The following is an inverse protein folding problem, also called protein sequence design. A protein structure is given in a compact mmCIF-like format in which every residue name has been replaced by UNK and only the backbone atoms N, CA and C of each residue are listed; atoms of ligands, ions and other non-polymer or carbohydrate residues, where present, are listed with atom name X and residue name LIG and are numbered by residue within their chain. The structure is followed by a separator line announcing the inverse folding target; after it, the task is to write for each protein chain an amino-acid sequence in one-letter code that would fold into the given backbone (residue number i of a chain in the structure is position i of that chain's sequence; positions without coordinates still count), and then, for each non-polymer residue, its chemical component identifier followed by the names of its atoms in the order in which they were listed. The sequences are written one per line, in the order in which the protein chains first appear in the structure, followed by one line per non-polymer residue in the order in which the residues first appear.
data_IF_186726578535
#
_entry.id   IF_186726578535
#
_cell.length_a   1.000
_cell.length_b   1.000
_cell.length_c   1.000
_cell.angle_alpha   90.00
_cell.angle_beta   90.00
_cell.angle_gamma   90.00
#
_symmetry.space_group_name_H-M   'P 1'
#
loop_
_entity.id
_entity.type
_entity.pdbx_description
1 polymer ?
#
# COMPACT_ATOMS: atom_id res chain seq x y z
N UNK A 1 45.09 -43.34 -25.23
CA UNK A 1 44.80 -43.38 -24.02
C UNK A 1 44.83 -41.61 -23.09
N UNK A 2 43.95 -40.62 -24.48
CA UNK A 2 44.06 -39.32 -24.04
C UNK A 2 42.78 -39.10 -23.70
N UNK A 3 42.67 -38.73 -22.38
CA UNK A 3 40.79 -38.25 -21.99
C UNK A 3 41.41 -36.46 -22.00
N UNK A 4 40.21 -36.25 -22.86
CA UNK A 4 40.34 -34.72 -23.12
C UNK A 4 39.26 -34.11 -22.82
N UNK A 5 39.39 -33.56 -21.41
CA UNK A 5 38.44 -33.10 -20.77
C UNK A 5 37.85 -31.74 -21.56
N UNK A 6 36.45 -31.83 -21.73
CA UNK A 6 35.93 -30.70 -22.02
C UNK A 6 35.53 -29.66 -21.26
N UNK A 7 35.97 -28.46 -21.34
CA UNK A 7 35.75 -26.98 -20.60
C UNK A 7 34.10 -26.78 -21.41
N UNK A 8 33.38 -26.70 -20.52
CA UNK A 8 32.19 -26.69 -19.98
C UNK A 8 32.02 -24.79 -20.06
N UNK A 9 31.76 -23.99 -20.92
CA UNK A 9 31.55 -22.82 -20.79
C UNK A 9 30.18 -22.43 -19.93
N UNK A 10 29.91 -21.56 -19.36
CA UNK A 10 28.45 -21.31 -18.47
C UNK A 10 27.09 -20.53 -19.44
N UNK A 11 26.01 -20.98 -19.83
CA UNK A 11 25.51 -19.97 -20.60
C UNK A 11 25.73 -18.83 -20.55
N UNK A 12 25.57 -18.22 -21.01
CA UNK A 12 25.06 -16.51 -21.50
C UNK A 12 23.57 -16.11 -21.14
N UNK A 13 23.55 -15.20 -20.09
CA UNK A 13 22.16 -14.75 -19.84
C UNK A 13 21.32 -14.01 -20.66
N UNK A 14 20.93 -14.44 -21.62
CA UNK A 14 20.31 -13.16 -22.87
C UNK A 14 19.38 -12.45 -21.78
N UNK A 15 19.76 -11.24 -22.06
CA UNK A 15 18.89 -9.78 -21.22
C UNK A 15 17.98 -9.46 -22.62
N UNK A 16 16.93 -9.85 -21.98
CA UNK A 16 15.46 -9.53 -22.91
C UNK A 16 15.64 -7.64 -23.11
N UNK A 17 15.37 -7.34 -24.09
CA UNK A 17 15.02 -5.77 -24.40
C UNK A 17 14.02 -5.50 -24.34
N UNK A 18 14.05 -4.80 -23.53
CA UNK A 18 12.74 -3.75 -23.03
C UNK A 18 12.99 -3.09 -24.24
N UNK A 19 12.04 -3.28 -24.64
CA UNK A 19 11.13 -2.16 -25.69
C UNK A 19 10.26 -0.67 -25.24
N UNK A 20 11.08 -0.43 -25.88
CA UNK A 20 10.27 1.25 -25.13
C UNK A 20 8.82 1.52 -25.75
N UNK A 21 8.19 1.72 -24.30
CA UNK A 21 6.76 1.95 -24.60
C UNK A 21 6.25 3.69 -25.12
N UNK A 22 5.68 3.55 -26.31
CA UNK A 22 5.15 4.51 -26.93
C UNK A 22 4.73 5.70 -25.97
N UNK A 23 4.52 6.93 -25.85
CA UNK A 23 3.75 7.50 -25.05
C UNK A 23 2.65 8.28 -25.71
N UNK A 24 1.54 7.73 -25.42
CA UNK A 24 0.32 8.78 -26.17
C UNK A 24 0.06 10.16 -25.52
N UNK A 25 -0.39 11.04 -26.25
CA UNK A 25 -0.87 11.92 -25.33
C UNK A 25 -2.25 11.69 -25.28
N UNK A 26 -2.91 12.89 -23.89
CA UNK A 26 -3.98 13.41 -23.36
C UNK A 26 -4.61 13.56 -24.40
N UNK A 27 -5.80 13.08 -24.64
CA UNK A 27 -6.98 13.76 -25.51
C UNK A 27 -7.99 15.56 -24.05
N UNK A 28 -8.00 16.42 -23.83
CA UNK A 28 -8.64 17.32 -23.90
C UNK A 28 -9.92 17.03 -23.43
N UNK A 29 -10.32 17.28 -21.90
CA UNK A 29 -11.85 17.38 -21.54
C UNK A 29 -12.46 18.63 -22.07
N UNK A 30 -13.37 18.78 -22.94
CA UNK A 30 -14.61 19.71 -23.51
C UNK A 30 -15.12 20.21 -22.74
N UNK A 31 -15.31 21.74 -22.28
CA UNK A 31 -16.55 22.19 -21.97
C UNK A 31 -17.14 22.05 -21.03
N UNK A 32 -16.85 22.65 -19.91
CA UNK A 32 -17.72 22.94 -18.60
C UNK A 32 -19.19 24.00 -19.54
N UNK A 33 -20.08 23.66 -19.51
CA UNK A 33 -21.58 24.06 -19.88
C UNK A 33 -21.77 25.08 -18.08
N UNK A 34 -21.58 26.20 -18.16
CA UNK A 34 -22.47 27.03 -16.86
C UNK A 34 -23.76 27.26 -17.01
N UNK A 35 -24.69 26.81 -15.72
CA UNK A 35 -25.85 26.97 -15.81
C UNK A 35 -26.04 28.63 -15.84
N UNK A 36 -27.20 29.29 -16.66
CA UNK A 36 -27.26 30.80 -16.55
C UNK A 36 -28.38 30.64 -15.29
N UNK A 37 -27.90 31.79 -14.71
CA UNK A 37 -28.69 31.70 -13.49
C UNK A 37 -29.88 33.33 -14.33
N UNK A 38 -31.10 32.84 -13.98
CA UNK A 38 -32.05 34.45 -14.24
C UNK A 38 -32.88 33.53 -13.44
N UNK A 39 -33.38 34.74 -12.46
CA UNK A 39 -33.26 35.57 -12.03
C UNK A 39 -34.45 36.15 -12.81
N UNK A 40 -36.19 35.96 -12.41
CA UNK A 40 -37.00 36.83 -11.02
C UNK A 40 -37.46 37.87 -11.86
N UNK A 41 -38.59 37.56 -11.76
CA UNK A 41 -40.14 38.07 -12.06
C UNK A 41 -41.11 37.64 -11.25
N UNK A 42 -40.97 38.41 -10.01
CA UNK A 42 -42.65 38.18 -9.19
C UNK A 42 -43.82 38.88 -10.01
N UNK A 43 -44.48 37.81 -10.56
CA UNK A 43 -45.59 38.45 -11.05
C UNK A 43 -46.86 38.64 -9.33
N UNK A 44 -46.92 39.90 -9.02
CA UNK A 44 -47.85 40.23 -7.73
C UNK A 44 -48.85 40.99 -8.98
N UNK A 45 -50.20 40.92 -8.17
CA UNK A 45 -51.38 41.34 -8.36
C UNK A 45 -51.81 41.73 -9.51
N UNK A 46 -52.52 40.92 -10.24
CA UNK A 46 -53.78 41.45 -10.74
C UNK A 46 -54.95 40.79 -11.17
N UNK A 47 -55.99 40.89 -9.93
CA UNK A 47 -56.81 40.07 -9.58
C UNK A 47 -58.29 41.20 -10.37
N UNK A 48 -57.90 40.68 -11.60
CA UNK A 48 -59.23 40.98 -12.70
C UNK A 48 -60.50 39.94 -12.37
N UNK A 49 -60.73 40.01 -11.53
CA UNK A 49 -61.80 39.14 -11.45
C UNK A 49 -63.21 39.24 -12.47
N UNK A 50 -62.77 38.51 -13.72
CA UNK A 50 -63.49 39.03 -14.45
C UNK A 50 -64.60 37.80 -14.16
N UNK A 51 -66.20 38.84 -14.22
CA UNK A 51 -67.44 37.90 -13.87
C UNK A 51 -67.36 37.10 -15.25
N UNK A 52 -67.33 35.89 -14.34
CA UNK A 52 -67.77 34.76 -15.58
C UNK A 52 -70.16 35.02 -15.98
N UNK A 53 -69.79 34.59 -17.38
CA UNK A 53 -71.16 34.99 -17.36
C UNK A 53 -72.39 33.76 -16.53
N UNK A 54 -71.67 32.80 -15.88
CA UNK A 54 -72.55 32.16 -15.18
C UNK A 54 -72.36 32.85 -13.73
N UNK A 55 -71.99 33.63 -13.08
CA UNK A 55 -72.06 34.93 -12.13
C UNK A 55 -72.56 35.67 -12.50
N UNK A 56 -72.75 35.82 -13.45
CA UNK A 56 -74.06 36.97 -13.48
C UNK A 56 -75.74 36.65 -13.49
N UNK A 57 -75.84 35.63 -14.67
CA UNK A 57 -77.06 35.21 -14.30
C UNK A 57 -77.43 34.45 -13.16
N UNK A 58 -76.53 34.07 -12.33
CA UNK A 58 -76.69 33.87 -11.06
C UNK A 58 -77.80 34.93 -10.15
N UNK A 59 -76.56 36.17 -9.93
CA UNK A 59 -77.05 37.21 -9.38
C UNK A 59 -78.42 37.48 -10.33
N UNK A 60 -78.22 37.98 -11.28
CA UNK A 60 -80.00 38.00 -12.29
C UNK A 60 -81.09 37.23 -11.45
N UNK A 61 -80.95 35.96 -11.63
CA UNK A 61 -81.71 35.08 -10.55
C UNK A 61 -82.29 35.41 -9.54
N UNK A 62 -80.80 35.10 -8.73
CA UNK A 62 -81.61 35.14 -7.48
C UNK A 62 -82.18 36.83 -7.22
N UNK A 63 -81.28 37.88 -7.83
CA UNK A 63 -82.52 39.54 -7.36
C UNK A 63 -83.95 39.64 -8.15
N UNK A 64 -84.13 38.22 -9.36
CA UNK A 64 -85.36 38.30 -9.75
C UNK A 64 -86.69 37.73 -8.72
N UNK A 65 -85.77 36.21 -7.63
CA UNK A 65 -86.56 35.56 -6.96
C UNK A 65 -86.72 36.81 -5.98
N UNK A 66 -85.97 37.44 -5.30
CA UNK A 66 -86.00 38.59 -4.03
C UNK A 66 -86.99 39.55 -4.35
N UNK A 67 -86.89 40.05 -6.09
CA UNK A 67 -87.83 41.13 -5.63
C UNK A 67 -89.86 40.54 -6.66
N UNK A 68 -89.84 39.41 -6.80
CA UNK A 68 -90.80 38.60 -6.77
C UNK A 68 -91.42 38.40 -5.16
N UNK A 69 -90.13 37.65 -4.13
CA UNK A 69 -90.65 37.77 -2.37
C UNK A 69 -91.55 38.68 -2.29
N UNK A 70 -90.83 40.42 -2.92
CA UNK A 70 -91.56 41.62 -1.96
C UNK A 70 -92.88 42.13 -2.46
N UNK A 71 -92.52 41.60 -4.02
CA UNK A 71 -94.68 41.52 -4.17
C UNK A 71 -95.03 40.94 -3.76
N UNK A 72 -94.43 39.36 -3.69
CA UNK A 72 -95.86 38.34 -2.93
C UNK A 72 -96.42 38.79 -1.49
N UNK A 73 -95.41 39.79 -0.90
CA UNK A 73 -95.50 39.70 0.34
C UNK A 73 -96.53 41.40 0.58
N UNK A 74 -96.21 41.72 -0.33
CA UNK A 74 -97.56 43.05 0.06
C UNK A 74 -99.01 42.66 -0.57
N UNK A 75 -99.53 41.42 -1.42
CA UNK A 75 -100.21 40.79 -1.60
C UNK A 75 -101.15 40.03 -0.92
N UNK A 76 -100.08 38.77 0.04
CA UNK A 76 -100.66 38.02 0.80
C UNK A 76 -100.16 38.16 2.33
N UNK A 77 -100.24 39.18 3.41
CA UNK A 77 -99.60 39.13 4.36
C UNK A 77 -99.46 38.17 5.55
N UNK A 78 -98.98 36.76 5.23
CA UNK A 78 -98.87 35.55 6.02
C UNK A 78 -97.69 36.07 6.78
N UNK A 79 -97.19 35.71 8.05
CA UNK A 79 -96.09 35.69 8.30
C UNK A 79 -94.74 35.07 8.51
N UNK A 80 -95.55 33.82 8.07
CA UNK A 80 -94.95 32.49 7.94
C UNK A 80 -94.10 32.34 6.48
N UNK A 81 -94.11 33.30 5.83
CA UNK A 81 -93.67 33.63 4.61
C UNK A 81 -92.12 34.42 4.90
N UNK A 82 -92.47 34.85 5.51
CA UNK A 82 -91.20 36.40 6.09
C UNK A 82 -90.04 35.02 7.07
N UNK A 83 -90.57 34.16 7.55
CA UNK A 83 -89.91 33.40 8.40
C UNK A 83 -88.92 32.10 7.53
N UNK A 84 -89.40 31.52 6.47
CA UNK A 84 -88.94 30.87 5.74
C UNK A 84 -88.34 31.69 4.59
N UNK A 85 -88.23 33.29 4.31
CA UNK A 85 -87.01 33.51 3.75
C UNK A 85 -86.18 33.98 4.60
N UNK A 86 -86.02 34.17 5.72
CA UNK A 86 -85.14 34.63 6.60
C UNK A 86 -84.12 33.21 6.22
N UNK A 87 -84.47 31.72 6.68
CA UNK A 87 -84.19 30.98 6.92
C UNK A 87 -83.27 30.73 5.62
N UNK A 88 -83.89 30.69 4.58
CA UNK A 88 -82.96 30.36 2.98
C UNK A 88 -82.04 31.27 3.11
N UNK A 89 -82.06 32.76 3.43
CA UNK A 89 -81.05 33.63 3.05
C UNK A 89 -79.41 33.13 4.06
N UNK A 90 -80.24 32.94 5.47
CA UNK A 90 -79.12 32.08 6.42
C UNK A 90 -78.08 30.97 5.83
N UNK A 91 -79.20 29.69 5.24
CA UNK A 91 -78.91 28.57 4.98
C UNK A 91 -77.97 28.93 3.91
N UNK A 92 -78.44 29.78 2.74
CA UNK A 92 -77.84 29.68 1.52
C UNK A 92 -76.31 30.59 1.92
N UNK A 93 -76.66 31.43 2.53
CA UNK A 93 -74.80 32.02 2.72
C UNK A 93 -73.88 31.15 3.75
N UNK A 94 -74.53 30.34 4.56
CA UNK A 94 -73.82 29.32 5.02
C UNK A 94 -73.10 28.06 4.11
N UNK A 95 -73.82 27.75 2.89
CA UNK A 95 -73.88 26.92 1.68
C UNK A 95 -72.93 27.51 0.86
N UNK A 96 -72.48 28.84 0.49
CA UNK A 96 -71.75 29.59 -0.69
C UNK A 96 -70.63 29.13 0.29
N UNK A 97 -70.16 29.85 1.73
CA UNK A 97 -69.08 29.73 2.29
C UNK A 97 -68.26 28.61 2.23
N UNK A 98 -69.22 27.28 2.43
CA UNK A 98 -68.21 26.02 2.57
C UNK A 98 -67.93 25.60 1.20
N UNK A 99 -68.67 25.21 0.09
CA UNK A 99 -68.79 25.75 -1.27
C UNK A 99 -67.27 26.06 -1.77
N UNK A 100 -66.78 27.42 -1.46
CA UNK A 100 -65.46 27.92 -1.67
C UNK A 100 -64.21 27.57 -0.97
N UNK A 101 -64.30 26.90 -0.05
CA UNK A 101 -63.26 25.93 0.92
C UNK A 101 -62.57 25.07 -0.08
N UNK A 102 -64.29 23.89 -0.08
CA UNK A 102 -63.60 22.76 -1.29
C UNK A 102 -62.93 23.55 -2.64
N UNK A 103 -62.78 24.51 -3.00
CA UNK A 103 -62.78 25.01 -4.55
C UNK A 103 -61.36 25.28 -4.65
N UNK A 104 -61.15 26.01 -2.82
CA UNK A 104 -59.48 26.28 -2.24
C UNK A 104 -58.65 25.35 -2.05
N UNK A 105 -59.43 24.58 -1.93
CA UNK A 105 -58.27 22.75 -1.59
C UNK A 105 -57.76 22.17 -2.89
N UNK A 106 -58.80 22.67 -3.66
CA UNK A 106 -58.00 21.58 -4.95
C UNK A 106 -57.10 22.52 -5.87
N UNK A 107 -57.06 23.59 -6.15
CA UNK A 107 -55.93 24.76 -5.93
C UNK A 107 -54.37 23.89 -4.78
N UNK A 108 -54.96 23.72 -3.89
CA UNK A 108 -53.70 23.41 -3.10
C UNK A 108 -53.04 22.02 -3.03
N UNK A 109 -54.01 21.44 -3.73
CA UNK A 109 -53.84 19.86 -4.70
C UNK A 109 -52.98 19.85 -5.64
N UNK A 110 -53.33 20.81 -6.58
CA UNK A 110 -52.63 20.69 -7.63
C UNK A 110 -50.74 21.32 -7.46
N UNK A 111 -51.03 22.62 -6.28
CA UNK A 111 -49.43 22.81 -6.12
C UNK A 111 -48.75 21.85 -5.42
N UNK A 112 -49.49 20.68 -4.47
CA UNK A 112 -48.99 19.95 -4.10
C UNK A 112 -48.18 18.72 -5.12
N UNK A 113 -49.07 18.38 -5.81
CA UNK A 113 -49.09 17.34 -6.47
C UNK A 113 -47.55 17.61 -8.30
N UNK A 114 -47.47 19.30 -8.35
CA UNK A 114 -46.51 19.83 -8.65
C UNK A 114 -45.56 19.78 -8.22
N UNK A 115 -45.36 19.94 -7.05
CA UNK A 115 -44.04 20.30 -6.11
C UNK A 115 -43.48 18.55 -5.72
N UNK A 116 -44.48 17.42 -5.25
CA UNK A 116 -44.38 15.96 -5.97
C UNK A 116 -43.69 15.82 -6.93
N UNK A 117 -44.08 15.88 -8.02
CA UNK A 117 -43.89 15.79 -9.68
C UNK A 117 -42.31 16.60 -9.47
N UNK A 118 -42.23 17.65 -9.09
CA UNK A 118 -40.73 18.26 -9.10
C UNK A 118 -39.88 17.67 -8.30
N UNK A 119 -40.10 16.92 -6.87
CA UNK A 119 -39.40 16.20 -5.77
C UNK A 119 -39.09 14.93 -6.63
N UNK A 120 -40.10 14.21 -7.16
CA UNK A 120 -39.42 12.69 -7.88
C UNK A 120 -38.53 13.21 -9.33
N UNK A 121 -38.71 14.39 -9.37
CA UNK A 121 -37.63 14.37 -11.28
C UNK A 121 -36.28 14.71 -10.41
N UNK A 122 -36.63 15.59 -9.49
CA UNK A 122 -35.02 15.81 -8.61
C UNK A 122 -34.09 14.96 -7.96
N UNK A 123 -35.26 13.44 -7.11
CA UNK A 123 -34.76 12.22 -7.03
C UNK A 123 -33.95 11.41 -7.87
N UNK A 124 -34.98 11.54 -8.66
CA UNK A 124 -34.36 10.42 -9.89
C UNK A 124 -33.16 11.26 -11.06
N UNK A 125 -32.92 12.21 -11.14
CA UNK A 125 -31.70 13.14 -11.37
C UNK A 125 -30.53 12.28 -10.26
N UNK A 126 -30.82 12.96 -9.06
CA UNK A 126 -30.00 12.56 -7.96
C UNK A 126 -29.61 11.66 -7.72
N UNK A 127 -30.11 10.23 -8.20
CA UNK A 127 -30.30 8.79 -8.49
C UNK A 127 -29.20 8.72 -9.42
N UNK A 128 -30.09 9.41 -10.86
CA UNK A 128 -28.86 9.04 -11.73
C UNK A 128 -27.28 9.52 -11.33
N UNK A 129 -27.36 10.73 -10.47
CA UNK A 129 -25.93 11.30 -10.08
C UNK A 129 -25.35 10.40 -9.65
N UNK A 130 -25.83 9.31 -8.58
CA UNK A 130 -25.57 8.51 -7.82
C UNK A 130 -24.68 7.27 -8.55
N UNK A 131 -25.52 6.95 -9.41
CA UNK A 131 -25.05 5.54 -10.64
C UNK A 131 -24.53 6.19 -11.02
N UNK A 132 -23.88 6.99 -11.77
CA UNK A 132 -23.02 7.66 -12.40
C UNK A 132 -21.53 7.51 -11.31
N UNK A 133 -21.59 8.33 -10.34
CA UNK A 133 -20.80 8.06 -9.26
C UNK A 133 -19.80 6.78 -9.03
N UNK A 134 -20.66 5.72 -9.02
CA UNK A 134 -20.73 4.60 -8.30
C UNK A 134 -20.04 3.71 -9.35
N UNK A 135 -20.24 4.05 -10.72
CA UNK A 135 -20.15 3.61 -12.25
C UNK A 135 -18.25 3.83 -12.02
N UNK A 136 -18.23 4.68 -11.78
CA UNK A 136 -17.22 5.67 -11.71
C UNK A 136 -16.11 5.18 -10.92
N UNK A 137 -16.31 4.87 -9.44
CA UNK A 137 -15.93 4.64 -8.47
C UNK A 137 -15.27 3.00 -8.66
N UNK A 138 -16.40 2.28 -9.16
CA UNK A 138 -15.99 0.74 -9.81
C UNK A 138 -14.70 0.95 -11.04
N UNK A 139 -15.07 1.69 -11.71
CA UNK A 139 -13.35 2.34 -13.19
C UNK A 139 -12.46 2.14 -11.92
N UNK A 140 -12.51 3.25 -10.84
CA UNK A 140 -11.41 3.66 -10.35
C UNK A 140 -10.51 2.52 -9.71
N UNK A 141 -11.61 1.55 -9.25
CA UNK A 141 -11.13 -0.46 -8.34
C UNK A 141 -10.16 -0.84 -9.18
N UNK A 142 -10.50 -0.63 -10.59
CA UNK A 142 -10.12 -1.75 -11.78
C UNK A 142 -8.70 -1.73 -11.42
N UNK A 143 -8.15 -0.20 -11.79
CA UNK A 143 -6.64 -0.28 -11.90
C UNK A 143 -5.68 -0.22 -10.42
N UNK A 144 -6.85 -0.08 -9.63
CA UNK A 144 -6.31 -0.26 -7.89
C UNK A 144 -5.70 -1.77 -7.55
N UNK A 145 -6.94 -2.79 -7.79
CA UNK A 145 -6.51 -4.24 -8.12
C UNK A 145 -5.77 -4.68 -8.99
N UNK A 146 -5.31 -4.14 -10.16
CA UNK A 146 -4.08 -4.42 -11.21
C UNK A 146 -2.90 -3.88 -10.19
N UNK A 147 -3.12 -2.69 -9.46
CA UNK A 147 -2.04 -2.27 -9.19
C UNK A 147 -1.33 -2.90 -7.84
N UNK A 148 -2.40 -3.53 -7.09
CA UNK A 148 -1.95 -4.83 -5.81
C UNK A 148 -1.40 -5.97 -6.30
N UNK A 149 -2.16 -6.46 -7.42
CA UNK A 149 -1.37 -7.90 -8.19
C UNK A 149 -0.10 -7.92 -8.77
N UNK A 150 0.09 -6.56 -9.38
CA UNK A 150 1.54 -6.38 -9.79
C UNK A 150 2.50 -6.11 -8.23
N UNK A 151 2.22 -5.26 -7.15
CA UNK A 151 2.83 -4.78 -5.83
C UNK A 151 3.55 -6.90 -5.06
N UNK A 152 2.26 -7.26 -5.62
CA UNK A 152 2.36 -8.95 -4.54
C UNK A 152 3.05 -9.63 -5.56
N UNK A 153 3.29 -10.00 -6.80
CA UNK A 153 4.15 -10.36 -7.84
C UNK A 153 5.50 -10.00 -7.27
N UNK A 154 5.88 -9.02 -7.54
CA UNK A 154 7.05 -8.10 -6.54
C UNK A 154 7.84 -8.56 -5.29
N UNK A 155 6.69 -8.51 -4.46
CA UNK A 155 7.09 -8.84 -3.24
C UNK A 155 7.60 -10.50 -3.24
N UNK A 156 6.65 -11.21 -3.65
CA UNK A 156 7.06 -12.39 -4.19
C UNK A 156 8.44 -12.80 -4.35
N UNK A 157 8.75 -12.26 -5.95
CA UNK A 157 9.94 -12.01 -6.54
C UNK A 157 11.20 -11.87 -5.36
N UNK A 158 10.82 -10.33 -4.99
CA UNK A 158 12.11 -10.00 -3.55
C UNK A 158 12.00 -10.91 -2.46
N UNK A 159 11.21 -11.22 -2.16
CA UNK A 159 11.27 -12.95 -1.04
C UNK A 159 11.97 -14.12 -1.68
N UNK A 160 11.60 -14.10 -2.86
CA UNK A 160 12.75 -15.14 -3.13
C UNK A 160 13.46 -15.01 -3.62
N UNK A 161 14.56 -13.55 -4.29
CA UNK A 161 15.74 -12.79 -3.97
C UNK A 161 16.77 -13.02 -2.99
N UNK A 162 16.10 -12.25 -1.71
CA UNK A 162 16.14 -12.47 0.16
C UNK A 162 16.76 -13.73 -0.07
N UNK A 163 15.76 -14.67 -0.19
CA UNK A 163 16.32 -16.06 0.18
C UNK A 163 17.32 -16.79 -0.51
N UNK A 164 17.78 -16.53 -1.70
CA UNK A 164 19.48 -16.33 -2.60
C UNK A 164 19.98 -15.93 -2.13
N UNK A 165 19.77 -14.69 -1.90
CA UNK A 165 20.99 -14.71 -1.00
C UNK A 165 21.81 -14.74 -0.02
N UNK A 166 20.49 -15.28 0.62
CA UNK A 166 20.90 -15.54 2.36
C UNK A 166 21.88 -16.80 2.25
N UNK A 167 21.35 -17.46 0.85
CA UNK A 167 21.59 -18.93 0.65
C UNK A 167 23.28 -18.50 0.49
N UNK A 168 23.83 -17.45 -0.51
CA UNK A 168 25.03 -17.47 -1.20
C UNK A 168 25.84 -17.24 0.04
N UNK A 169 25.56 -16.33 0.88
CA UNK A 169 26.11 -15.63 2.09
C UNK A 169 26.47 -16.75 2.67
N UNK A 170 25.73 -17.50 2.68
CA UNK A 170 25.74 -19.20 4.03
C UNK A 170 26.85 -19.78 3.31
N UNK A 171 26.71 -19.71 2.28
CA UNK A 171 28.17 -20.99 0.92
C UNK A 171 28.94 -20.28 1.35
N UNK A 172 29.09 -18.96 0.73
CA UNK A 172 30.42 -17.97 1.14
C UNK A 172 31.35 -18.34 2.63
N UNK A 173 29.97 -18.18 3.22
CA UNK A 173 30.84 -18.37 4.62
C UNK A 173 31.70 -20.05 5.13
N UNK A 174 30.73 -20.81 4.47
CA UNK A 174 31.74 -22.32 4.33
C UNK A 174 32.48 -22.47 3.65
N UNK A 175 32.95 -21.51 2.46
CA UNK A 175 33.77 -21.61 1.69
C UNK A 175 34.92 -21.16 2.19
N UNK A 176 34.78 -19.91 2.80
CA UNK A 176 35.66 -19.32 3.61
C UNK A 176 36.11 -20.19 4.73
N UNK A 177 35.58 -20.72 5.55
CA UNK A 177 35.94 -21.63 6.79
C UNK A 177 36.56 -22.68 6.01
N UNK A 178 36.40 -23.42 5.01
CA UNK A 178 37.24 -24.42 4.47
C UNK A 178 38.65 -23.57 3.82
N UNK A 179 38.94 -22.54 3.40
CA UNK A 179 39.89 -21.81 3.00
C UNK A 179 40.72 -21.50 4.21
N UNK A 180 40.30 -21.57 5.74
CA UNK A 180 40.78 -21.07 6.51
C UNK A 180 41.42 -22.70 7.12
N UNK A 181 40.71 -23.17 6.99
CA UNK A 181 41.00 -25.04 7.37
C UNK A 181 42.39 -25.65 6.25
N UNK A 182 42.23 -25.12 5.15
CA UNK A 182 43.11 -25.36 4.03
C UNK A 182 44.77 -24.76 4.49
N UNK A 183 44.61 -23.41 5.18
CA UNK A 183 45.63 -22.29 5.76
C UNK A 183 46.54 -23.09 7.13
N UNK A 184 45.40 -23.78 7.88
CA UNK A 184 46.02 -24.29 9.15
C UNK A 184 46.85 -25.52 8.37
N UNK A 185 46.30 -26.14 7.42
CA UNK A 185 46.97 -27.82 7.24
C UNK A 185 48.30 -27.03 7.01
N UNK A 186 48.25 -26.24 5.84
CA UNK A 186 49.44 -25.84 4.71
C UNK A 186 50.54 -25.07 5.85
N UNK A 187 50.27 -24.27 6.78
CA UNK A 187 50.97 -24.14 7.91
C UNK A 187 51.88 -25.13 8.88
N UNK A 188 50.90 -26.35 9.08
CA UNK A 188 51.29 -27.17 10.08
C UNK A 188 52.02 -28.13 9.13
N UNK A 189 51.98 -28.26 7.80
CA UNK A 189 52.55 -28.44 7.26
C UNK A 189 54.51 -28.23 6.93
N UNK A 190 54.04 -26.36 6.44
CA UNK A 190 55.05 -25.74 6.93
C UNK A 190 56.35 -26.10 8.41
N UNK A 191 55.53 -26.22 9.26
CA UNK A 191 56.09 -26.17 10.08
C UNK A 191 56.92 -27.42 10.53
N UNK A 192 56.13 -28.34 9.94
CA UNK A 192 56.63 -29.72 10.14
C UNK A 192 58.17 -30.24 9.40
N UNK A 193 57.75 -29.23 8.23
CA UNK A 193 59.19 -29.14 7.36
C UNK A 193 60.00 -28.53 7.31
N UNK A 194 59.76 -27.57 8.22
CA UNK A 194 60.89 -26.67 8.61
C UNK A 194 61.45 -27.51 9.75
N UNK A 195 60.52 -28.61 10.61
CA UNK A 195 61.09 -29.06 11.97
C UNK A 195 62.25 -30.38 11.25
N UNK A 196 62.01 -31.41 10.32
CA UNK A 196 62.44 -31.84 9.37
C UNK A 196 64.02 -31.43 9.05
N UNK A 197 64.11 -29.90 8.62
CA UNK A 197 64.97 -29.70 8.13
C UNK A 197 66.33 -28.87 9.30
N UNK A 198 65.44 -28.81 10.49
CA UNK A 198 66.52 -28.38 11.20
C UNK A 198 66.70 -29.75 12.20
N UNK A 199 66.41 -30.70 12.02
CA UNK A 199 67.07 -32.05 12.65
C UNK A 199 67.97 -32.90 12.00
N UNK A 200 69.22 -31.98 11.73
CA UNK A 200 70.18 -32.57 10.52
C UNK A 200 70.75 -34.35 10.84
N UNK A 201 71.08 -34.61 12.17
CA UNK A 201 71.43 -35.60 12.73
C UNK A 201 70.43 -37.13 12.95
N UNK A 202 68.59 -36.61 12.74
CA UNK A 202 68.02 -37.23 12.55
C UNK A 202 67.92 -38.30 14.11
N UNK A 203 68.23 -37.64 15.17
CA UNK A 203 68.58 -37.98 16.33
C UNK A 203 67.28 -37.72 17.17
N UNK A 204 66.17 -37.02 16.61
CA UNK A 204 65.26 -36.54 17.08
C UNK A 204 65.39 -35.61 18.69
N UNK A 205 66.46 -35.36 18.89
CA UNK A 205 67.07 -34.34 20.21
C UNK A 205 67.56 -32.82 19.41
N UNK A 206 66.98 -31.71 19.70
CA UNK A 206 67.75 -30.70 19.46
C UNK A 206 68.67 -29.69 20.15
N UNK A 207 69.50 -30.04 19.66
CA UNK A 207 70.90 -28.86 20.30
C UNK A 207 70.44 -27.57 20.01
N UNK A 208 71.20 -27.04 20.74
CA UNK A 208 70.80 -25.77 20.80
C UNK A 208 71.28 -24.43 19.88
N UNK A 209 72.01 -24.76 18.67
CA UNK A 209 72.30 -24.98 17.44
C UNK A 209 70.93 -24.85 16.67
N UNK A 210 70.24 -25.99 16.56
CA UNK A 210 69.37 -26.50 15.41
C UNK A 210 67.93 -25.59 16.45
N UNK A 211 67.72 -25.41 17.67
CA UNK A 211 66.68 -24.35 17.93
C UNK A 211 66.88 -23.13 17.85
N UNK A 212 68.46 -22.42 17.75
CA UNK A 212 68.22 -21.53 17.12
C UNK A 212 67.48 -21.05 15.51
N UNK A 213 68.25 -21.89 14.70
CA UNK A 213 67.84 -22.35 13.61
C UNK A 213 66.38 -22.57 12.92
N UNK A 214 65.53 -23.31 13.95
CA UNK A 214 64.44 -23.49 14.14
C UNK A 214 63.82 -22.21 14.18
N UNK A 215 64.34 -21.45 15.28
CA UNK A 215 63.68 -20.34 15.74
C UNK A 215 63.90 -19.17 14.72
N UNK A 216 64.11 -19.11 14.15
CA UNK A 216 64.87 -18.24 12.77
C UNK A 216 64.14 -18.41 11.43
N UNK A 217 63.97 -19.60 11.28
CA UNK A 217 62.93 -19.99 10.38
C UNK A 217 61.80 -19.94 10.42
N UNK A 218 61.17 -20.18 11.95
CA UNK A 218 59.97 -20.05 12.08
C UNK A 218 59.27 -18.30 12.21
N UNK A 219 60.43 -17.45 12.77
CA UNK A 219 59.71 -15.78 12.81
C UNK A 219 59.93 -15.75 11.36
N UNK A 220 60.24 -16.23 9.96
CA UNK A 220 59.98 -15.98 8.60
C UNK A 220 58.73 -16.59 7.90
N UNK A 221 58.28 -17.25 8.95
CA UNK A 221 57.09 -17.64 8.41
C UNK A 221 55.86 -16.60 7.60
N UNK A 222 55.10 -16.58 6.92
CA UNK A 222 54.47 -16.05 6.48
C UNK A 222 53.35 -16.26 7.01
N UNK A 223 52.44 -15.50 7.59
CA UNK A 223 51.14 -15.32 8.16
C UNK A 223 51.04 -15.88 9.53
N UNK A 224 51.74 -16.25 10.52
CA UNK A 224 52.30 -16.83 11.39
C UNK A 224 53.08 -16.33 12.22
N UNK A 225 52.15 -15.51 13.52
CA UNK A 225 53.29 -14.47 14.98
C UNK A 225 53.43 -15.90 15.54
N UNK A 226 54.72 -15.65 15.82
CA UNK A 226 55.57 -16.36 16.55
C UNK A 226 55.64 -15.73 17.68
N UNK A 227 55.47 -16.47 19.39
CA UNK A 227 55.72 -15.83 20.41
C UNK A 227 57.31 -17.07 20.64
N UNK A 228 58.72 -16.12 20.38
CA UNK A 228 59.68 -16.68 21.25
C UNK A 228 60.07 -16.84 22.43
N UNK A 229 59.48 -16.36 23.66
CA UNK A 229 59.18 -16.26 25.08
C UNK A 229 59.07 -17.76 25.03
N UNK A 230 57.69 -18.33 25.04
CA UNK A 230 56.77 -19.12 24.81
C UNK A 230 57.49 -20.59 24.68
N UNK A 231 58.15 -20.05 23.16
CA UNK A 231 58.00 -21.62 22.56
C UNK A 231 59.76 -21.98 23.22
N UNK A 232 60.75 -20.71 23.65
CA UNK A 232 62.00 -21.41 24.74
C UNK A 232 61.47 -21.85 25.87
N UNK A 233 60.78 -21.34 26.50
CA UNK A 233 60.25 -21.91 27.79
C UNK A 233 59.33 -23.21 27.98
N UNK A 234 58.70 -23.73 27.20
CA UNK A 234 58.33 -25.10 26.68
C UNK A 234 59.24 -25.96 26.15
N UNK A 235 60.08 -25.20 25.48
CA UNK A 235 61.56 -26.55 24.74
C UNK A 235 62.70 -26.56 26.22
N UNK A 236 62.89 -25.61 27.08
CA UNK A 236 63.64 -25.85 28.39
C UNK A 236 63.90 -27.01 29.12
N UNK A 237 62.15 -27.24 28.91
CA UNK A 237 62.09 -28.25 30.28
C UNK A 237 62.08 -29.94 29.28
N UNK A 238 62.19 -30.03 27.78
CA UNK A 238 61.35 -31.12 26.77
C UNK A 238 62.24 -30.94 25.39
N UNK A 239 63.38 -30.70 25.40
CA UNK A 239 63.96 -30.85 23.73
C UNK A 239 63.71 -31.92 22.60
N UNK A 240 62.78 -32.85 22.58
CA UNK A 240 62.21 -34.00 22.17
C UNK A 240 61.42 -33.36 21.23
N UNK A 241 61.58 -34.05 19.37
CA UNK A 241 60.85 -34.10 18.56
C UNK A 241 59.18 -34.34 18.95
N UNK A 242 59.18 -35.05 19.79
CA UNK A 242 57.25 -35.70 20.41
C UNK A 242 57.32 -34.27 20.67
N UNK A 243 57.28 -33.33 21.55
CA UNK A 243 56.62 -32.41 22.19
C UNK A 243 56.76 -31.31 21.33
N UNK A 244 57.55 -30.85 20.17
CA UNK A 244 57.09 -29.98 19.36
C UNK A 244 56.22 -30.42 18.34
N UNK A 245 55.92 -31.81 18.42
CA UNK A 245 54.67 -32.20 17.79
C UNK A 245 53.28 -31.88 18.47
N UNK A 246 53.70 -32.09 19.58
CA UNK A 246 52.39 -31.40 20.61
C UNK A 246 52.09 -29.90 20.46
N UNK A 247 52.92 -29.69 20.36
CA UNK A 247 53.06 -27.92 20.25
C UNK A 247 52.28 -27.74 18.54
N UNK A 248 52.81 -27.88 17.58
CA UNK A 248 52.53 -28.07 16.16
C UNK A 248 50.80 -28.74 16.34
N UNK A 249 50.75 -29.59 17.36
CA UNK A 249 49.08 -29.86 17.31
C UNK A 249 47.96 -29.16 17.95
N UNK A 250 48.79 -28.41 19.08
CA UNK A 250 47.98 -27.23 20.02
C UNK A 250 47.71 -26.01 18.96
N UNK A 251 47.86 -25.60 17.53
CA UNK A 251 47.96 -25.03 16.70
C UNK A 251 46.58 -25.13 16.07
N UNK A 252 46.38 -26.20 15.45
CA UNK A 252 44.68 -26.76 15.53
C UNK A 252 43.65 -26.75 16.40
N UNK A 253 44.00 -26.96 18.06
CA UNK A 253 42.96 -27.08 18.76
C UNK A 253 42.05 -25.52 19.43
N UNK A 254 41.20 -25.68 19.18
CA UNK A 254 40.59 -24.30 19.53
C UNK A 254 40.14 -23.92 21.14
N UNK A 255 40.36 -25.27 21.99
CA UNK A 255 40.16 -25.17 23.09
C UNK A 255 41.41 -24.58 23.99
N UNK A 256 42.56 -24.26 22.99
CA UNK A 256 43.65 -23.60 24.16
C UNK A 256 43.49 -22.33 23.71
N UNK A 257 43.42 -21.67 24.97
CA UNK A 257 43.12 -19.87 24.96
C UNK A 257 44.04 -19.54 24.30
N UNK A 258 43.74 -18.00 23.21
CA UNK A 258 44.10 -17.18 22.73
C UNK A 258 45.73 -17.30 23.27
N UNK A 259 45.80 -16.36 24.47
CA UNK A 259 46.68 -15.80 25.37
C UNK A 259 47.69 -17.00 25.05
N UNK A 260 47.39 -18.42 25.37
CA UNK A 260 48.50 -19.20 25.34
C UNK A 260 48.90 -20.26 24.47
N UNK A 261 48.59 -20.21 23.22
CA UNK A 261 49.17 -20.56 22.01
C UNK A 261 50.60 -19.71 21.22
N UNK A 262 51.53 -20.40 21.05
CA UNK A 262 52.27 -20.39 20.46
C UNK A 262 52.54 -19.60 19.73
N UNK A 263 51.50 -20.29 18.31
CA UNK A 263 51.50 -19.75 16.93
C UNK A 263 49.86 -19.10 16.97
N UNK A 264 50.17 -18.00 16.58
CA UNK A 264 48.57 -18.00 16.20
C UNK A 264 48.57 -17.12 14.47
N UNK A 265 47.67 -17.85 14.06
CA UNK A 265 47.62 -17.82 12.44
C UNK A 265 47.06 -16.06 12.99
N UNK A 266 47.19 -15.54 11.50
CA UNK A 266 46.70 -14.06 10.92
C UNK A 266 45.72 -14.45 10.35
N UNK A 267 44.28 -14.68 10.93
CA UNK A 267 42.84 -14.03 10.15
C UNK A 267 42.53 -13.17 8.73
N UNK A 268 43.70 -12.12 8.83
CA UNK A 268 43.58 -10.99 7.89
C UNK A 268 44.86 -10.82 6.79
N UNK A 269 44.94 -10.95 6.19
CA UNK A 269 45.92 -10.58 5.07
C UNK A 269 45.91 -9.21 4.74
N UNK A 270 44.94 -8.20 5.54
CA UNK A 270 44.97 -6.78 5.79
C UNK A 270 45.33 -6.07 6.09
N UNK A 271 45.54 -6.30 7.24
CA UNK A 271 46.50 -5.51 8.65
C UNK A 271 47.60 -5.26 8.58
N UNK A 272 48.59 -6.20 7.86
CA UNK A 272 49.81 -6.02 7.94
C UNK A 272 50.46 -4.91 6.91
N UNK A 273 49.63 -4.66 5.57
CA UNK A 273 49.95 -3.53 5.29
C UNK A 273 49.73 -2.01 4.92
N UNK A 274 49.63 -1.39 6.87
CA UNK A 274 49.49 -0.10 7.14
C UNK A 274 50.13 0.36 7.91
N UNK A 275 51.04 -0.81 8.55
CA UNK A 275 51.93 -0.48 9.57
C UNK A 275 53.79 0.04 9.33
N UNK A 276 53.94 0.22 7.36
CA UNK A 276 55.05 -0.11 6.82
C UNK A 276 55.24 1.97 6.23
#
# INVERSE_FOLDING_TARGET
MADEAKEETPPQEEVPDVEAQDSKPASKPADAATPAAEGGEENCLGGDKVLTPVTMGVLGICGAMVGLYLAAMGIWGGAVVTVAGLVAIIVGGLVSKFQYFDLESLETLRTVHNGLRASVNDFSAENTKLVANNDRLEEEIVPLKECEEKLSAIAEQSGSDVKKLTGLVAENQKTLDTMHEIQKQDTVQSLMQILMEADRDEDGELTDREVKRLMNKMKNLPAVNFNEERFERKLENHRQLSTFLTMVHEVNDESVPKDDRIFTVSEDPKEVAMEE
#
